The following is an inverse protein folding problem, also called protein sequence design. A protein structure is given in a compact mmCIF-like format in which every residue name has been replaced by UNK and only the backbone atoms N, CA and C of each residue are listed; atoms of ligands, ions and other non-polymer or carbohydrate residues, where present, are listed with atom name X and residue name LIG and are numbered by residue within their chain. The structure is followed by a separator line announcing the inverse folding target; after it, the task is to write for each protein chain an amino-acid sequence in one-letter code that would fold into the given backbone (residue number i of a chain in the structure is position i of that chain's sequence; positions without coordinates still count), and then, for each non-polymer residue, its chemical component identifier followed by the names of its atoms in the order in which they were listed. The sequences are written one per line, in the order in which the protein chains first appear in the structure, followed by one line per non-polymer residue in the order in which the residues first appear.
data_IF_036990629416
#
_entry.id   IF_036990629416
#
_cell.length_a   1.000
_cell.length_b   1.000
_cell.length_c   1.000
_cell.angle_alpha   90.00
_cell.angle_beta   90.00
_cell.angle_gamma   90.00
#
_symmetry.space_group_name_H-M   'P 1'
#
loop_
_entity.id
_entity.type
_entity.pdbx_description
1 polymer ?
#
# COMPACT_ATOMS: atom_id res chain seq x y z
N UNK A 1 4.38 2.51 4.70
CA UNK A 1 3.12 3.28 5.39
C UNK A 1 2.42 1.60 5.48
N UNK A 2 1.81 2.09 6.34
CA UNK A 2 0.66 1.06 7.55
C UNK A 2 -0.52 1.35 6.83
N UNK A 3 -1.19 0.16 6.27
CA UNK A 3 -2.90 0.47 5.71
C UNK A 3 -3.80 0.47 7.01
N UNK A 4 -4.90 0.97 7.12
CA UNK A 4 -5.86 0.76 8.19
C UNK A 4 -6.61 -0.27 7.90
N UNK A 5 -7.03 -1.22 8.80
CA UNK A 5 -7.73 -2.07 9.19
C UNK A 5 -9.09 -2.57 7.78
N UNK A 6 -9.59 -1.19 8.47
CA UNK A 6 -11.00 -0.47 7.99
C UNK A 6 -10.97 -0.48 6.18
N UNK A 7 -9.74 0.15 5.61
CA UNK A 7 -9.68 0.04 3.91
C UNK A 7 -8.83 -0.94 3.72
N UNK A 8 -7.99 -1.98 4.61
CA UNK A 8 -7.57 -2.92 3.71
C UNK A 8 -6.89 -4.31 4.63
N UNK A 9 -6.99 -5.04 4.63
CA UNK A 9 -6.26 -6.65 6.08
C UNK A 9 -5.80 -7.29 4.55
N UNK A 10 -4.62 -8.09 5.07
CA UNK A 10 -4.09 -9.36 4.58
C UNK A 10 -5.32 -10.49 4.61
N UNK A 11 -6.04 -10.38 2.86
CA UNK A 11 -6.41 -11.58 1.98
C UNK A 11 -6.52 -13.24 3.05
N UNK A 12 -5.52 -13.76 3.20
CA UNK A 12 -4.60 -15.00 3.59
C UNK A 12 -4.55 -14.80 5.11
N UNK A 13 -4.79 -13.77 6.00
CA UNK A 13 -4.73 -14.18 7.55
C UNK A 13 -5.45 -12.75 8.53
N UNK A 14 -5.80 -12.02 7.65
CA UNK A 14 -6.98 -10.45 8.00
C UNK A 14 -5.66 -9.56 8.88
N UNK A 15 -4.48 -10.41 8.64
CA UNK A 15 -3.50 -9.20 9.12
C UNK A 15 -3.18 -8.06 8.41
N UNK A 16 -1.79 -7.16 9.25
CA UNK A 16 -1.90 -5.71 9.07
C UNK A 16 -1.09 -5.97 7.78
N UNK A 17 -1.41 -5.09 7.05
CA UNK A 17 -0.56 -4.14 5.58
C UNK A 17 0.33 -3.15 5.83
N UNK A 18 1.73 -3.71 5.36
CA UNK A 18 2.02 -2.36 4.42
C UNK A 18 2.69 -1.88 3.35
N UNK A 19 1.73 -1.03 2.63
CA UNK A 19 2.78 0.03 1.61
C UNK A 19 4.49 -0.44 1.31
N UNK A 20 4.59 -1.28 0.11
CA UNK A 20 5.95 -1.02 0.25
C UNK A 20 6.81 -0.47 -1.26
N UNK A 21 5.76 -0.47 -1.99
CA UNK A 21 6.00 0.60 -3.54
C UNK A 21 4.77 0.76 -4.08
N UNK A 22 4.87 1.72 -5.06
CA UNK A 22 3.97 2.73 -6.20
C UNK A 22 4.67 2.74 -7.77
N UNK A 23 3.33 2.60 -8.21
CA UNK A 23 3.83 2.98 -9.58
C UNK A 23 2.50 4.38 -9.83
N UNK A 24 2.66 4.80 -11.46
CA UNK A 24 1.36 5.56 -11.99
C UNK A 24 -0.06 5.01 -11.79
N UNK A 25 -0.32 3.58 -11.31
CA UNK A 25 -1.28 3.31 -11.74
C UNK A 25 -1.55 1.85 -10.57
N UNK A 26 -0.60 1.23 -9.70
CA UNK A 26 -0.47 0.29 -8.72
C UNK A 26 0.39 0.86 -7.87
N UNK A 27 -0.49 -0.55 -6.90
CA UNK A 27 0.31 -0.45 -5.49
C UNK A 27 0.86 -1.80 -4.84
N UNK A 28 2.06 -2.03 -4.53
CA UNK A 28 2.73 -3.01 -3.96
C UNK A 28 2.69 -2.83 -2.54
N UNK A 29 2.31 -3.92 -1.70
CA UNK A 29 1.85 -3.84 -0.39
C UNK A 29 2.54 -5.47 0.52
N UNK A 30 2.45 -5.42 1.58
CA UNK A 30 3.09 -6.70 2.47
C UNK A 30 2.13 -6.96 3.63
N UNK A 31 2.18 -7.86 3.86
CA UNK A 31 1.48 -8.12 4.86
C UNK A 31 2.95 -8.92 6.25
N UNK A 32 2.57 -8.00 7.32
CA UNK A 32 3.47 -7.60 7.78
C UNK A 32 3.21 -9.24 9.00
N UNK A 33 2.30 -9.70 9.15
CA UNK A 33 1.87 -10.99 10.27
C UNK A 33 2.41 -12.06 9.39
N UNK A 34 1.93 -12.40 8.42
CA UNK A 34 2.31 -13.72 7.70
C UNK A 34 2.95 -13.13 5.85
N UNK A 35 3.74 -12.54 5.70
CA UNK A 35 4.74 -12.03 4.36
C UNK A 35 4.10 -12.18 3.54
N UNK A 36 2.64 -11.91 3.40
CA UNK A 36 1.96 -12.10 2.01
C UNK A 36 2.28 -10.99 1.27
N UNK A 37 2.78 -10.64 -0.05
CA UNK A 37 2.89 -9.71 -0.92
C UNK A 37 1.79 -9.61 -1.73
N UNK A 38 1.00 -8.45 -1.99
CA UNK A 38 -0.15 -8.12 -2.83
C UNK A 38 0.53 -7.03 -4.00
N UNK A 39 0.05 -7.04 -5.28
CA UNK A 39 -0.25 -5.54 -6.16
C UNK A 39 -1.25 -5.42 -6.48
N UNK A 40 -1.66 -4.42 -6.68
CA UNK A 40 -3.42 -3.93 -6.18
C UNK A 40 -3.63 -2.78 -7.07
N UNK A 41 -4.53 -2.33 -7.63
CA UNK A 41 -5.01 -1.34 -8.15
C UNK A 41 -4.67 0.18 -7.19
N UNK A 42 -5.02 1.08 -7.23
CA UNK A 42 -4.70 2.62 -6.44
C UNK A 42 -5.79 2.26 -5.70
N UNK A 43 -7.14 2.28 -5.98
CA UNK A 43 -8.72 2.17 -5.44
C UNK A 43 -8.95 1.03 -4.82
N UNK A 44 -8.24 0.06 -4.65
CA UNK A 44 -8.10 -1.38 -3.96
C UNK A 44 -8.51 -1.49 -2.67
N UNK A 45 -7.84 0.33 -1.85
CA UNK A 45 -7.75 0.17 -0.95
C UNK A 45 -9.38 1.17 -0.41
N UNK A 46 -10.46 0.67 1.00
CA UNK A 46 -11.51 1.38 0.43
C UNK A 46 -11.26 3.27 0.67
N UNK A 47 -10.00 3.60 0.43
CA UNK A 47 -9.43 5.22 0.43
C UNK A 47 -9.88 5.77 -0.77
N UNK A 48 -10.23 5.20 -1.77
CA UNK A 48 -10.62 5.73 -2.90
C UNK A 48 -9.34 6.60 -3.94
N UNK A 49 -8.25 5.99 -3.57
CA UNK A 49 -6.87 6.14 -4.19
C UNK A 49 -6.42 7.26 -4.04
N UNK A 50 -6.47 8.16 -2.79
CA UNK A 50 -6.58 9.50 -1.80
C UNK A 50 -5.72 9.60 -0.93
N UNK A 51 -5.32 8.78 0.16
CA UNK A 51 -4.67 8.41 0.91
C UNK A 51 -2.98 7.90 0.67
N UNK A 52 -3.12 6.78 0.18
CA UNK A 52 -1.59 5.37 0.37
C UNK A 52 -1.17 6.02 -0.70
N UNK A 53 -1.58 5.87 -1.84
CA UNK A 53 -1.28 6.27 -3.35
C UNK A 53 -0.66 7.38 -3.18
N UNK A 54 -0.70 8.44 -2.98
CA UNK A 54 -0.69 10.41 -3.14
C UNK A 54 0.47 10.28 -1.92
N UNK A 55 0.63 9.54 -0.96
CA UNK A 55 1.65 9.56 0.06
C UNK A 55 2.81 8.95 0.56
N UNK A 56 2.38 7.63 -0.89
CA UNK A 56 3.71 7.03 -1.19
C UNK A 56 4.22 7.18 -2.06
N UNK A 57 4.04 7.77 -3.07
CA UNK A 57 4.55 8.52 -4.29
C UNK A 57 5.40 10.00 -4.16
N UNK A 58 5.05 10.65 -2.72
CA UNK A 58 5.54 11.76 -2.39
C UNK A 58 6.43 11.23 -1.59
N UNK A 59 6.64 10.12 -1.18
CA UNK A 59 7.83 9.59 -0.70
C UNK A 59 9.03 8.90 -1.32
N UNK A 60 8.34 7.96 -2.22
CA UNK A 60 9.37 7.58 -3.13
C UNK A 60 10.14 8.68 -4.00
N UNK A 61 9.05 9.81 -4.49
CA UNK A 61 9.41 10.74 -5.52
C UNK A 61 11.22 11.60 -5.26
N UNK A 62 11.07 12.08 -3.48
CA UNK A 62 11.78 12.56 -2.56
C UNK A 62 13.26 11.50 -2.39
N UNK A 63 13.11 9.97 -2.77
CA UNK A 63 13.95 9.37 -2.55
C UNK A 63 15.05 9.10 -3.46
N UNK A 64 14.45 9.10 -5.05
CA UNK A 64 15.02 9.03 -6.20
C UNK A 64 16.02 10.42 -6.34
N UNK A 65 15.40 11.65 -5.51
CA UNK A 65 16.69 13.32 -5.42
C UNK A 65 17.69 12.81 -4.71
N UNK A 66 18.13 11.63 -4.20
CA UNK A 66 19.05 11.70 -3.20
C UNK A 66 20.31 10.76 -3.79
#
# INVERSE_FOLDING_TARGET
MLVDLEDGACQRCGGQLEITDADDVSLDAECTDCGESIHVEIDYFNDGGIKYWPEVMAELESEEEL
#
